data_IF_063702439944
#
_entry.id   IF_063702439944
#
_cell.length_a   1.000
_cell.length_b   1.000
_cell.length_c   1.000
_cell.angle_alpha   90.00
_cell.angle_beta   90.00
_cell.angle_gamma   90.00
#
_symmetry.space_group_name_H-M   'P 1'
#
loop_
_entity.id
_entity.type
_entity.pdbx_description
1 polymer ?
#
# COMPACT_ATOMS: atom_id res chain seq x y z
N UNK A 1 4.10 21.87 33.49
CA UNK A 1 3.53 21.05 32.78
C UNK A 1 3.99 21.36 31.46
N UNK A 2 5.12 20.61 30.75
CA UNK A 2 4.98 20.43 29.32
C UNK A 2 4.62 19.33 28.56
N UNK A 3 3.75 19.34 27.82
CA UNK A 3 2.73 18.66 26.73
C UNK A 3 3.77 18.74 25.93
N UNK A 4 4.02 17.17 25.52
CA UNK A 4 5.07 16.24 24.26
C UNK A 4 4.67 16.97 23.13
N UNK A 5 5.37 17.24 22.42
CA UNK A 5 4.88 17.51 20.88
C UNK A 5 4.64 16.67 20.19
N UNK A 6 3.11 16.22 19.99
CA UNK A 6 2.48 15.55 18.69
C UNK A 6 2.71 15.82 17.82
N UNK A 7 3.24 16.74 16.42
CA UNK A 7 3.47 17.03 15.21
C UNK A 7 3.67 16.17 14.33
N UNK A 8 5.25 15.60 15.01
CA UNK A 8 5.82 15.42 13.68
C UNK A 8 5.47 13.68 13.26
N UNK A 9 4.78 13.16 13.57
CA UNK A 9 4.53 11.64 13.53
C UNK A 9 3.38 11.74 13.05
N UNK A 10 2.44 12.33 13.26
CA UNK A 10 0.72 12.64 12.44
C UNK A 10 1.16 12.84 11.14
N UNK A 11 2.12 13.84 10.67
CA UNK A 11 2.49 14.47 9.66
C UNK A 11 3.36 13.18 8.60
N UNK A 12 3.94 12.50 8.62
CA UNK A 12 4.54 11.40 8.40
C UNK A 12 3.09 10.27 7.62
N UNK A 13 2.62 10.17 8.18
CA UNK A 13 1.23 9.27 7.93
C UNK A 13 0.30 9.77 6.76
N UNK A 14 0.26 10.78 6.71
CA UNK A 14 -0.38 12.22 6.17
C UNK A 14 0.37 11.92 5.09
N UNK A 15 1.69 12.15 4.95
CA UNK A 15 1.86 11.67 3.53
C UNK A 15 1.91 10.54 2.93
N UNK A 16 1.73 9.68 3.27
CA UNK A 16 1.43 8.45 2.63
C UNK A 16 0.26 8.38 2.46
N UNK A 17 -0.72 8.78 3.27
CA UNK A 17 -2.15 8.91 2.79
C UNK A 17 -2.53 9.52 1.63
N UNK A 18 -1.76 10.79 1.33
CA UNK A 18 -1.71 11.76 0.67
C UNK A 18 -1.20 11.42 -0.86
N UNK A 19 -0.28 10.53 -0.78
CA UNK A 19 0.34 10.22 -2.37
C UNK A 19 -0.58 9.01 -2.85
N UNK A 20 -1.36 8.39 -1.65
CA UNK A 20 -1.87 7.04 -1.81
C UNK A 20 -3.20 7.64 -2.50
N UNK A 21 -3.77 8.85 -1.97
CA UNK A 21 -4.82 9.47 -2.54
C UNK A 21 -4.79 10.15 -3.85
N UNK A 22 -3.35 11.09 -4.31
CA UNK A 22 -2.83 11.27 -5.65
C UNK A 22 -2.76 9.77 -5.92
N UNK A 23 -2.58 8.82 -6.34
CA UNK A 23 -2.30 7.41 -6.78
C UNK A 23 -3.70 6.88 -7.29
N UNK A 24 -4.37 6.78 -6.16
CA UNK A 24 -5.84 6.41 -6.44
C UNK A 24 -6.78 7.35 -7.79
N UNK A 25 -6.38 8.83 -7.36
CA UNK A 25 -7.51 9.53 -8.44
C UNK A 25 -6.77 9.28 -9.95
N UNK A 26 -5.33 9.16 -10.12
CA UNK A 26 -4.65 8.62 -11.33
C UNK A 26 -5.44 7.42 -11.70
N UNK A 27 -5.51 6.87 -11.22
CA UNK A 27 -5.95 4.65 -11.46
C UNK A 27 -7.63 5.30 -12.08
N UNK A 28 -8.11 5.71 -11.01
CA UNK A 28 -9.86 6.54 -11.51
C UNK A 28 -9.22 6.95 -12.94
N UNK A 29 -8.99 8.42 -13.23
CA UNK A 29 -8.83 8.96 -14.42
C UNK A 29 -8.22 8.01 -15.24
N UNK A 30 -7.19 7.38 -15.31
CA UNK A 30 -6.70 6.51 -16.12
C UNK A 30 -8.37 5.35 -16.86
N UNK A 31 -8.58 4.65 -15.73
CA UNK A 31 -9.27 3.73 -16.36
C UNK A 31 -10.61 4.76 -17.59
N UNK A 32 -11.25 5.38 -16.61
CA UNK A 32 -12.20 6.06 -17.28
C UNK A 32 -11.88 6.78 -18.25
N UNK A 33 -10.83 7.32 -18.53
CA UNK A 33 -10.62 7.47 -20.11
C UNK A 33 -10.11 6.33 -21.16
N UNK A 34 -9.63 5.51 -20.51
CA UNK A 34 -9.49 4.00 -21.24
C UNK A 34 -10.84 3.57 -21.70
N UNK A 35 -12.20 3.76 -20.78
CA UNK A 35 -12.66 3.25 -21.08
C UNK A 35 -13.90 4.12 -22.30
N UNK A 36 -13.71 5.78 -22.31
CA UNK A 36 -14.65 6.56 -22.96
C UNK A 36 -13.65 7.55 -23.50
N UNK A 37 -12.48 7.26 -24.47
CA UNK A 37 -11.56 8.05 -24.95
C UNK A 37 -12.03 9.25 -25.18
N UNK A 38 -11.44 10.42 -25.16
CA UNK A 38 -11.59 12.17 -25.55
C UNK A 38 -10.57 12.13 -26.33
N UNK A 39 -10.82 12.49 -27.51
CA UNK A 39 -9.68 13.13 -28.41
C UNK A 39 -9.45 14.29 -27.99
N UNK A 40 -10.37 15.69 -26.96
CA UNK A 40 -9.57 16.93 -26.57
C UNK A 40 -8.62 16.61 -25.39
N UNK A 41 -8.86 15.60 -24.76
CA UNK A 41 -7.79 15.29 -23.56
C UNK A 41 -6.42 14.94 -23.76
N UNK A 42 -6.17 14.15 -24.99
CA UNK A 42 -5.26 13.71 -25.36
C UNK A 42 -4.63 14.87 -26.38
N UNK A 43 -4.59 16.02 -26.72
CA UNK A 43 -4.33 16.23 -27.84
C UNK A 43 -3.54 17.41 -26.86
N UNK A 44 -3.72 17.63 -25.54
CA UNK A 44 -3.35 18.37 -24.28
C UNK A 44 -2.05 18.03 -23.90
N UNK A 45 -0.56 17.94 -24.26
CA UNK A 45 0.52 17.54 -23.76
C UNK A 45 0.61 17.64 -22.11
N UNK A 46 -0.20 18.92 -21.16
CA UNK A 46 -0.54 19.22 -20.07
C UNK A 46 -1.35 18.46 -19.58
N UNK A 47 -1.98 17.81 -19.91
CA UNK A 47 -3.59 16.73 -19.44
C UNK A 47 -3.20 15.18 -19.92
N UNK A 48 -2.49 15.27 -21.03
CA UNK A 48 -2.56 13.82 -21.46
C UNK A 48 -2.18 12.60 -19.97
N UNK A 49 -0.40 13.12 -19.23
CA UNK A 49 -0.27 12.11 -18.17
C UNK A 49 -0.84 11.56 -17.46
N UNK A 50 -2.07 13.06 -16.65
CA UNK A 50 -2.97 12.52 -15.64
C UNK A 50 -3.90 11.42 -16.13
N UNK A 51 -4.05 10.96 -17.30
CA UNK A 51 -4.89 10.07 -17.58
C UNK A 51 -4.10 8.99 -18.27
N UNK A 52 -2.75 9.24 -18.63
CA UNK A 52 -2.12 8.43 -19.28
C UNK A 52 -1.26 7.49 -18.26
N UNK A 53 -0.93 7.71 -16.59
CA UNK A 53 -0.09 7.29 -15.67
C UNK A 53 -0.46 6.37 -15.04
N UNK A 54 -1.51 5.35 -15.61
CA UNK A 54 -2.04 4.34 -14.03
C UNK A 54 -0.82 3.24 -14.18
N UNK A 55 -0.22 2.88 -14.47
CA UNK A 55 1.04 1.75 -14.26
C UNK A 55 2.08 2.87 -13.15
N UNK A 56 2.01 4.53 -13.45
CA UNK A 56 2.53 5.26 -12.11
C UNK A 56 2.47 4.70 -10.86
N UNK A 57 0.97 4.77 -10.99
CA UNK A 57 0.16 4.85 -10.08
C UNK A 57 0.39 3.89 -9.17
N UNK A 58 -0.05 3.44 -10.06
CA UNK A 58 -0.04 0.90 -9.23
C UNK A 58 1.39 1.15 -8.44
N UNK A 59 2.82 1.91 -9.02
CA UNK A 59 4.05 1.20 -8.61
C UNK A 59 3.66 2.03 -7.19
N UNK A 60 3.01 3.48 -7.02
CA UNK A 60 2.97 3.99 -5.74
C UNK A 60 2.66 2.88 -4.47
N UNK A 61 1.18 2.21 -4.75
CA UNK A 61 0.47 1.52 -4.42
C UNK A 61 1.62 0.24 -3.78
N UNK A 62 2.05 -0.33 -4.67
CA UNK A 62 3.36 -1.16 -4.51
C UNK A 62 4.30 -1.16 -3.63
N UNK A 63 5.24 0.30 -3.73
CA UNK A 63 6.23 0.64 -3.46
C UNK A 63 5.64 0.66 -1.53
N UNK A 64 4.44 1.42 -1.14
CA UNK A 64 4.24 1.79 0.16
C UNK A 64 3.65 0.71 1.03
N UNK A 65 3.17 0.04 -0.14
CA UNK A 65 2.58 -1.41 0.64
C UNK A 65 3.74 -2.33 0.80
N UNK A 66 4.26 -2.87 0.26
CA UNK A 66 5.58 -3.73 0.59
C UNK A 66 6.66 -2.82 1.60
N UNK A 67 6.70 -1.57 1.52
CA UNK A 67 7.58 -1.02 2.48
C UNK A 67 6.77 -1.50 4.12
N UNK A 68 5.59 -1.11 4.06
CA UNK A 68 4.76 -1.02 5.18
C UNK A 68 4.77 -2.72 5.88
N UNK A 69 4.56 -3.47 4.97
CA UNK A 69 4.18 -4.63 5.15
C UNK A 69 5.70 -5.43 5.74
N UNK A 70 7.22 -4.80 4.76
CA UNK A 70 8.61 -5.74 4.91
C UNK A 70 8.80 -4.98 6.95
N UNK A 71 8.61 -3.19 6.70
CA UNK A 71 9.15 -2.67 7.84
C UNK A 71 8.24 -3.72 9.35
N UNK A 72 6.80 -3.93 9.26
CA UNK A 72 6.14 -4.70 9.83
C UNK A 72 7.52 -5.65 10.65
N UNK A 73 7.11 -6.79 9.36
CA UNK A 73 7.90 -7.74 9.58
C UNK A 73 9.64 -7.57 10.64
N UNK A 74 9.74 -6.74 10.00
CA UNK A 74 11.22 -6.30 10.74
C UNK A 74 11.34 -6.10 11.96
N UNK A 75 10.29 -5.64 12.46
CA UNK A 75 10.10 -5.07 13.54
C UNK A 75 9.64 -6.12 14.76
N UNK A 76 8.85 -6.76 14.04
CA UNK A 76 8.94 -8.19 14.83
C UNK A 76 9.55 -8.83 15.15
N UNK A 77 10.97 -9.20 14.04
CA UNK A 77 12.12 -9.62 14.53
C UNK A 77 13.29 -9.12 15.70
N UNK A 78 13.31 -7.85 14.94
CA UNK A 78 14.15 -6.58 16.05
C UNK A 78 13.60 -6.94 17.81
N UNK A 79 12.33 -7.00 17.91
CA UNK A 79 11.42 -7.19 18.98
C UNK A 79 11.63 -8.91 19.79
N UNK A 80 12.40 -9.72 18.66
CA UNK A 80 12.69 -11.40 19.01
C UNK A 80 11.54 -12.02 19.11
N UNK A 81 10.25 -11.61 18.25
CA UNK A 81 9.05 -12.23 18.43
C UNK A 81 8.68 -13.16 17.28
N UNK A 82 8.59 -14.31 17.45
CA UNK A 82 8.39 -15.24 16.17
C UNK A 82 7.69 -15.29 14.88
N UNK A 83 8.11 -15.76 13.95
CA UNK A 83 7.27 -15.43 12.69
C UNK A 83 6.44 -16.04 12.37
N UNK A 84 5.42 -16.26 12.80
CA UNK A 84 4.54 -17.72 12.10
C UNK A 84 4.34 -17.55 10.48
N UNK A 85 5.36 -17.98 10.10
CA UNK A 85 4.42 -17.28 7.96
C UNK A 85 3.26 -17.87 7.78
N UNK A 86 2.53 -18.96 7.79
CA UNK A 86 1.38 -19.10 7.71
C UNK A 86 -0.06 -18.12 8.24
N UNK A 87 0.23 -17.94 9.37
CA UNK A 87 -0.86 -16.63 10.46
C UNK A 87 -0.52 -15.51 9.83
N UNK A 88 0.84 -15.03 9.41
CA UNK A 88 1.04 -13.71 8.50
C UNK A 88 0.69 -13.25 7.54
N UNK A 89 0.70 -14.95 6.23
CA UNK A 89 -0.22 -14.61 4.86
C UNK A 89 -1.43 -14.45 5.01
N UNK A 90 -2.05 -15.52 5.75
CA UNK A 90 -3.54 -15.73 6.10
C UNK A 90 -3.82 -14.66 6.24
N UNK A 91 -3.54 -13.94 7.76
CA UNK A 91 -3.95 -12.40 7.82
C UNK A 91 -3.86 -11.45 6.77
N UNK A 92 -2.76 -11.67 5.94
CA UNK A 92 -3.29 -10.63 4.55
C UNK A 92 -4.28 -11.05 3.60
N UNK A 93 -3.98 -12.35 3.61
CA UNK A 93 -5.28 -12.85 2.54
C UNK A 93 -6.39 -12.33 2.80
N UNK A 94 -6.92 -12.92 4.00
CA UNK A 94 -8.14 -12.09 5.07
C UNK A 94 -8.37 -10.72 4.47
N UNK A 95 -7.03 -10.07 4.85
CA UNK A 95 -7.33 -8.79 5.31
C UNK A 95 -7.66 -7.89 3.31
N UNK A 96 -6.97 -8.56 2.59
CA UNK A 96 -7.63 -8.22 1.32
C UNK A 96 -8.59 -8.87 0.55
N UNK A 97 -8.97 -10.14 0.64
CA UNK A 97 -10.17 -10.48 0.41
C UNK A 97 -11.70 -10.33 0.87
N UNK A 98 -11.53 -9.53 2.04
CA UNK A 98 -13.00 -9.29 2.64
C UNK A 98 -13.65 -8.03 1.75
N UNK A 99 -13.27 -7.18 1.44
CA UNK A 99 -13.92 -6.57 0.36
C UNK A 99 -13.79 -6.90 -1.39
N UNK A 100 -12.71 -8.06 -1.49
CA UNK A 100 -13.02 -8.62 -3.09
C UNK A 100 -14.10 -9.74 -3.13
N UNK A 101 -13.93 -10.44 -2.18
CA UNK A 101 -15.33 -11.20 -2.16
C UNK A 101 -16.76 -10.97 -2.07
N UNK A 102 -17.13 -9.70 -1.72
CA UNK A 102 -18.03 -9.08 -1.70
C UNK A 102 -18.04 -8.40 -3.19
N UNK A 103 -17.46 -7.61 -3.67
CA UNK A 103 -17.70 -7.09 -4.94
C UNK A 103 -17.29 -8.44 -6.28
N UNK A 104 -16.85 -10.02 -5.90
CA UNK A 104 -17.07 -10.98 -7.08
C UNK A 104 -18.48 -11.39 -6.54
N UNK A 105 -19.13 -11.44 -5.32
CA UNK A 105 -20.42 -11.62 -5.34
C UNK A 105 -21.65 -10.62 -5.85
N UNK A 106 -20.87 -9.36 -5.91
CA UNK A 106 -21.88 -8.20 -6.78
C UNK A 106 -21.88 -8.56 -8.14
N UNK A 107 -20.67 -8.59 -8.38
CA UNK A 107 -20.14 -8.74 -9.92
C UNK A 107 -21.19 -9.95 -10.46
N UNK A 108 -21.09 -10.94 -9.98
CA UNK A 108 -22.12 -12.47 -10.73
C UNK A 108 -22.97 -12.29 -10.47
N UNK A 109 -23.89 -11.28 -9.27
CA UNK A 109 -25.45 -11.25 -9.56
C UNK A 109 -25.58 -10.19 -10.49
N UNK A 110 -24.87 -9.20 -10.79
CA UNK A 110 -25.21 -8.37 -11.96
C UNK A 110 -24.81 -9.14 -13.14
N UNK A 111 -24.30 -9.88 -13.00
CA UNK A 111 -23.87 -10.90 -14.53
C UNK A 111 -25.00 -11.96 -14.51
N UNK A 112 -25.84 -12.36 -13.52
CA UNK A 112 -26.74 -13.19 -14.02
C UNK A 112 -28.32 -12.65 -13.60
N UNK A 113 -28.33 -10.78 -13.13
CA UNK A 113 -29.76 -10.58 -13.32
C UNK A 113 -29.58 -9.20 -14.53
N UNK A 114 -28.89 -9.09 -15.06
CA UNK A 114 -28.32 -7.94 -16.55
C UNK A 114 -27.64 -8.33 -17.31
N UNK A 115 -28.77 -8.06 -18.49
CA UNK A 115 -28.23 -9.13 -20.07
C UNK A 115 -27.00 -8.15 -20.50
N UNK A 116 -27.14 -6.75 -20.22
CA UNK A 116 -26.47 -6.02 -20.88
C UNK A 116 -24.95 -6.05 -20.31
N UNK A 117 -24.85 -6.59 -19.19
CA UNK A 117 -23.51 -7.12 -18.18
C UNK A 117 -23.33 -8.38 -18.04
N UNK A 118 -23.93 -9.25 -19.04
CA UNK A 118 -23.73 -10.18 -19.46
C UNK A 118 -22.31 -10.17 -20.30
N UNK A 119 -21.62 -11.82 -20.08
CA UNK A 119 -20.33 -11.77 -20.73
C UNK A 119 -20.38 -13.37 -21.45
N UNK A 120 -20.88 -13.51 -22.36
CA UNK A 120 -21.55 -15.04 -23.07
C UNK A 120 -19.96 -15.70 -23.21
N UNK A 121 -18.67 -15.25 -23.96
CA UNK A 121 -17.68 -15.50 -24.71
C UNK A 121 -16.78 -15.58 -23.06
N UNK A 122 -16.62 -15.15 -22.23
CA UNK A 122 -16.06 -15.30 -21.08
C UNK A 122 -16.41 -16.23 -19.58
N UNK A 123 -15.47 -16.88 -19.36
CA UNK A 123 -15.43 -17.54 -18.26
C UNK A 123 -15.42 -16.95 -17.05
N UNK A 124 -16.97 -16.24 -16.41
CA UNK A 124 -16.88 -16.01 -15.81
C UNK A 124 -16.62 -16.38 -14.24
N UNK A 125 -16.73 -18.04 -14.12
CA UNK A 125 -15.99 -18.71 -13.15
C UNK A 125 -14.90 -19.05 -12.95
N UNK A 126 -14.17 -18.93 -13.78
CA UNK A 126 -12.28 -19.29 -13.58
C UNK A 126 -12.65 -18.12 -13.55
N UNK A 127 -12.43 -16.84 -13.88
CA UNK A 127 -12.22 -15.74 -13.85
C UNK A 127 -12.48 -15.28 -12.07
N UNK A 128 -13.59 -15.81 -11.92
CA UNK A 128 -13.60 -15.25 -10.11
C UNK A 128 -13.11 -16.17 -9.32
N UNK A 129 -12.51 -17.47 -9.55
CA UNK A 129 -11.93 -18.47 -8.61
C UNK A 129 -10.35 -17.78 -8.90
N UNK A 130 -10.06 -17.36 -10.43
CA UNK A 130 -8.23 -16.99 -10.13
C UNK A 130 -8.19 -15.56 -9.71
N UNK A 131 -9.43 -14.80 -9.34
CA UNK A 131 -9.32 -13.53 -8.68
C UNK A 131 -9.06 -13.95 -7.29
N UNK A 132 -9.78 -15.02 -6.61
CA UNK A 132 -10.03 -15.19 -5.02
C UNK A 132 -9.09 -15.74 -4.75
N UNK A 133 -8.24 -16.37 -5.66
CA UNK A 133 -7.00 -17.24 -5.56
C UNK A 133 -5.61 -16.66 -5.55
N UNK A 134 -6.03 -15.30 -6.07
CA UNK A 134 -4.34 -14.33 -6.17
C UNK A 134 -3.80 -14.53 -7.61
N UNK A 135 -4.00 -15.43 -8.79
CA UNK A 135 -3.80 -15.90 -9.80
C UNK A 135 -3.93 -15.00 -10.97
N UNK A 136 -4.68 -14.32 -11.21
CA UNK A 136 -5.57 -13.93 -12.25
C UNK A 136 -4.68 -13.01 -13.16
N UNK A 137 -3.48 -12.49 -12.65
CA UNK A 137 -2.71 -11.56 -13.78
C UNK A 137 -2.01 -13.01 -14.67
N UNK A 138 -1.76 -14.27 -14.12
CA UNK A 138 -1.22 -15.49 -14.75
C UNK A 138 -2.25 -15.65 -16.10
N UNK A 139 -3.66 -15.56 -15.37
CA UNK A 139 -4.80 -15.84 -15.85
C UNK A 139 -5.29 -15.08 -17.55
N UNK A 140 -5.09 -13.69 -16.75
CA UNK A 140 -4.88 -12.63 -18.15
C UNK A 140 -4.38 -12.87 -19.01
N UNK A 141 -2.78 -13.03 -18.83
CA UNK A 141 -1.80 -13.00 -19.71
C UNK A 141 -2.23 -14.52 -20.57
N UNK A 142 -2.54 -15.94 -20.00
CA UNK A 142 -2.68 -16.72 -20.90
C UNK A 142 -4.29 -16.78 -21.80
N UNK A 143 -4.98 -16.10 -20.92
CA UNK A 143 -6.44 -16.74 -21.60
C UNK A 143 -7.15 -15.00 -21.59
N UNK A 144 -6.73 -14.12 -22.92
CA UNK A 144 -7.01 -12.49 -22.62
C UNK A 144 -8.19 -12.24 -23.09
N UNK A 145 -9.02 -13.68 -23.93
CA UNK A 145 -9.85 -13.78 -24.64
C UNK A 145 -11.32 -14.02 -23.95
N UNK A 146 -10.41 -15.05 -22.63
CA UNK A 146 -11.63 -15.87 -21.89
C UNK A 146 -11.60 -14.94 -20.81
N UNK A 147 -10.93 -14.06 -20.30
CA UNK A 147 -11.29 -13.44 -19.23
C UNK A 147 -12.22 -12.41 -19.05
N UNK A 148 -12.90 -11.98 -18.04
CA UNK A 148 -13.55 -11.07 -17.52
C UNK A 148 -12.83 -9.64 -17.58
N UNK A 149 -13.24 -8.32 -18.89
CA UNK A 149 -12.60 -7.17 -18.72
C UNK A 149 -13.24 -6.15 -18.17
N UNK A 150 -14.28 -6.27 -17.43
CA UNK A 150 -14.44 -5.62 -16.32
C UNK A 150 -13.70 -5.84 -14.46
N UNK A 151 -13.16 -6.89 -14.74
CA UNK A 151 -12.28 -7.19 -13.53
C UNK A 151 -10.58 -7.52 -14.09
N UNK A 152 -10.24 -6.87 -14.84
CA UNK A 152 -8.83 -6.93 -15.44
C UNK A 152 -7.90 -6.05 -14.44
N UNK A 153 -8.51 -4.71 -14.18
CA UNK A 153 -8.04 -4.13 -13.30
C UNK A 153 -7.39 -5.39 -12.12
N UNK A 154 -7.78 -6.06 -11.28
CA UNK A 154 -7.76 -7.19 -10.14
C UNK A 154 -6.32 -7.71 -10.54
N UNK A 155 -5.89 -7.47 -11.23
CA UNK A 155 -3.79 -7.67 -11.55
C UNK A 155 -3.51 -7.42 -10.72
N UNK A 156 -3.62 -6.12 -9.94
CA UNK A 156 -2.40 -6.03 -9.16
C UNK A 156 -2.60 -6.23 -7.65
N UNK A 157 -3.62 -6.97 -7.61
CA UNK A 157 -3.53 -7.43 -6.30
C UNK A 157 -3.06 -8.77 -6.09
N UNK A 158 -3.10 -9.51 -7.40
CA UNK A 158 -2.23 -10.81 -7.70
C UNK A 158 -0.56 -10.69 -7.33
N UNK A 159 -0.53 -9.61 -7.75
CA UNK A 159 0.87 -9.69 -7.51
C UNK A 159 0.83 -9.34 -6.37
N UNK A 160 0.86 -8.20 -5.90
CA UNK A 160 0.96 -7.94 -4.66
C UNK A 160 1.44 -8.74 -3.46
N UNK A 161 -0.24 -9.73 -3.64
CA UNK A 161 0.03 -10.84 -2.69
C UNK A 161 0.86 -11.55 -2.89
N UNK A 162 1.52 -12.03 -4.51
CA UNK A 162 2.38 -12.99 -4.88
C UNK A 162 4.01 -12.64 -4.49
N UNK A 163 4.46 -11.53 -4.45
CA UNK A 163 5.21 -10.78 -3.89
C UNK A 163 5.60 -10.73 -1.98
N UNK A 164 4.36 -10.34 -2.08
CA UNK A 164 4.44 -10.01 -0.15
C UNK A 164 4.90 -11.49 0.42
N UNK A 165 4.51 -12.39 -0.08
CA UNK A 165 4.93 -13.91 0.00
C UNK A 165 6.25 -14.11 -0.28
N UNK A 166 6.86 -13.84 -1.28
CA UNK A 166 8.20 -13.88 -1.64
C UNK A 166 9.12 -13.35 -0.53
N UNK A 167 8.79 -11.77 -0.73
CA UNK A 167 9.35 -11.16 0.48
C UNK A 167 9.33 -11.17 2.03
N UNK A 168 8.09 -12.10 2.38
CA UNK A 168 8.27 -12.51 3.63
C UNK A 168 8.70 -13.71 4.08
N UNK A 169 8.84 -14.58 3.19
CA UNK A 169 10.26 -15.45 2.98
C UNK A 169 11.47 -14.95 2.93
N UNK A 170 11.58 -14.35 1.94
CA UNK A 170 13.51 -13.69 1.79
C UNK A 170 13.11 -13.11 3.48
N UNK A 171 12.52 -12.18 4.08
CA UNK A 171 12.78 -11.67 5.69
C UNK A 171 13.32 -12.31 6.49
N UNK A 172 11.74 -13.45 6.46
CA UNK A 172 11.80 -14.98 7.17
C UNK A 172 13.35 -15.48 7.54
N UNK A 173 13.76 -15.51 6.04
CA UNK A 173 15.49 -16.42 5.84
C UNK A 173 16.34 -15.54 5.99
N UNK A 174 16.47 -14.09 5.79
CA UNK A 174 17.94 -13.27 5.56
C UNK A 174 18.01 -12.37 6.87
N UNK A 175 16.38 -12.05 7.59
CA UNK A 175 16.58 -10.93 8.51
C UNK A 175 17.71 -10.68 9.45
N UNK A 176 18.10 -11.49 9.47
CA UNK A 176 19.00 -12.10 11.14
C UNK A 176 20.90 -11.40 9.97
N UNK A 177 20.27 -11.41 8.41
CA UNK A 177 21.83 -10.83 7.82
C UNK A 177 21.44 -9.68 6.56
N UNK A 178 20.37 -8.56 7.41
CA UNK A 178 20.37 -7.47 6.81
C UNK A 178 20.98 -7.08 5.91
N UNK A 179 22.15 -7.41 5.16
CA UNK A 179 23.17 -6.95 4.10
C UNK A 179 23.15 -8.03 3.05
N UNK A 180 22.39 -9.26 3.43
CA UNK A 180 22.30 -10.25 3.00
C UNK A 180 20.68 -9.91 2.28
N UNK A 181 20.13 -9.85 2.87
CA UNK A 181 19.15 -9.44 2.50
C UNK A 181 18.78 -8.51 1.63
N UNK A 182 19.20 -6.99 1.96
CA UNK A 182 19.13 -5.38 0.76
C UNK A 182 20.12 -6.07 -0.47
N UNK A 183 21.31 -6.98 -0.17
CA UNK A 183 21.65 -7.81 -1.96
C UNK A 183 20.67 -8.31 -2.92
N UNK A 184 20.04 -9.44 -1.78
CA UNK A 184 18.78 -10.23 -2.70
C UNK A 184 18.06 -9.45 -2.99
N UNK A 185 17.51 -8.58 -2.44
CA UNK A 185 16.09 -7.78 -3.22
C UNK A 185 16.68 -6.60 -3.65
N UNK A 186 17.53 -5.87 -3.76
CA UNK A 186 18.58 -5.23 -5.03
C UNK A 186 19.02 -6.33 -5.98
N UNK A 187 19.70 -7.47 -6.01
CA UNK A 187 19.85 -8.23 -7.24
C UNK A 187 18.31 -8.54 -7.68
N UNK A 188 17.19 -8.76 -7.16
CA UNK A 188 16.40 -9.26 -7.82
C UNK A 188 15.07 -7.76 -8.10
N UNK A 189 15.45 -6.54 -7.89
CA UNK A 189 15.04 -5.67 -8.55
C UNK A 189 15.64 -5.46 -10.06
N UNK A 190 16.93 -4.70 -9.73
CA UNK A 190 17.55 -5.10 -10.88
C UNK A 190 17.31 -6.33 -12.02
N UNK A 191 17.37 -7.51 -11.68
CA UNK A 191 16.62 -8.74 -12.52
C UNK A 191 15.47 -8.15 -13.00
N UNK A 192 14.47 -7.34 -11.90
CA UNK A 192 13.34 -7.47 -12.45
C UNK A 192 13.29 -6.55 -13.85
N UNK A 193 13.43 -5.25 -13.61
CA UNK A 193 13.91 -4.13 -14.54
C UNK A 193 14.35 -4.51 -15.73
N UNK A 194 15.77 -5.29 -15.74
CA UNK A 194 16.09 -5.89 -16.92
C UNK A 194 14.82 -7.11 -17.90
N UNK A 195 14.44 -7.71 -17.09
CA UNK A 195 13.39 -8.72 -17.26
C UNK A 195 12.38 -8.06 -17.63
N UNK A 196 11.69 -7.06 -17.19
CA UNK A 196 10.60 -6.40 -17.79
C UNK A 196 10.91 -5.70 -19.09
N UNK A 197 12.19 -5.43 -19.64
CA UNK A 197 12.49 -4.58 -20.35
C UNK A 197 12.66 -5.53 -21.85
N UNK A 198 12.99 -6.50 -21.30
CA UNK A 198 13.30 -8.08 -22.13
C UNK A 198 12.08 -8.92 -22.46
N UNK A 199 11.13 -8.66 -21.82
CA UNK A 199 9.22 -9.25 -22.06
C UNK A 199 8.80 -8.02 -22.92
N UNK A 200 9.06 -6.56 -22.45
CA UNK A 200 8.20 -5.84 -23.42
C UNK A 200 9.05 -5.97 -25.26
N UNK A 201 10.15 -5.77 -24.88
CA UNK A 201 10.67 -5.90 -26.72
C UNK A 201 10.43 -7.27 -26.95
N UNK A 202 10.17 -8.55 -26.60
CA UNK A 202 9.71 -9.45 -27.18
C UNK A 202 8.46 -10.14 -27.05
N UNK A 203 7.54 -9.62 -25.98
CA UNK A 203 6.17 -10.16 -26.05
C UNK A 203 5.53 -8.92 -26.00
N UNK A 204 5.61 -8.11 -26.07
CA UNK A 204 5.00 -6.79 -25.49
C UNK A 204 4.28 -6.09 -24.58
N UNK A 205 3.71 -5.32 -24.48
CA UNK A 205 3.64 -4.03 -23.65
C UNK A 205 2.65 -5.36 -22.56
N UNK A 206 1.57 -5.63 -22.78
CA UNK A 206 0.27 -6.45 -22.31
C UNK A 206 1.21 -7.47 -21.35
N UNK A 207 2.25 -8.69 -21.54
CA UNK A 207 2.89 -9.49 -20.91
C UNK A 207 3.35 -8.63 -19.77
N UNK A 208 4.20 -7.27 -19.95
CA UNK A 208 5.70 -6.66 -19.51
C UNK A 208 4.63 -5.92 -17.95
N UNK A 209 3.21 -5.39 -18.14
CA UNK A 209 2.56 -5.05 -17.51
C UNK A 209 1.93 -6.16 -16.29
N UNK A 210 1.60 -7.27 -17.15
CA UNK A 210 0.65 -8.55 -15.67
C UNK A 210 1.42 -9.07 -15.32
N UNK A 211 2.29 -9.62 -15.85
CA UNK A 211 3.28 -10.61 -15.26
C UNK A 211 3.77 -10.02 -13.68
N UNK A 212 4.01 -11.24 -12.69
CA UNK A 212 4.11 -10.98 -11.82
C UNK A 212 6.49 -10.58 -12.09
N UNK A 213 6.61 -11.54 -12.47
CA UNK A 213 8.16 -11.16 -12.39
C UNK A 213 8.37 -9.78 -13.44
N UNK A 214 7.93 -8.86 -13.84
CA UNK A 214 8.24 -8.00 -14.59
C UNK A 214 7.36 -7.02 -13.68
N UNK A 215 6.75 -7.01 -12.85
CA UNK A 215 6.20 -5.99 -12.09
C UNK A 215 6.53 -6.03 -10.75
N UNK A 216 7.41 -6.88 -10.20
CA UNK A 216 8.21 -7.30 -8.88
C UNK A 216 9.05 -6.36 -8.17
N UNK A 217 9.49 -5.15 -9.22
CA UNK A 217 10.47 -4.05 -9.34
C UNK A 217 9.69 -2.94 -8.25
N UNK A 218 8.68 -2.24 -8.30
CA UNK A 218 8.06 -1.79 -7.37
C UNK A 218 8.06 -2.02 -6.18
N UNK A 219 7.28 -3.35 -6.03
CA UNK A 219 7.26 -4.05 -4.42
C UNK A 219 8.10 -4.30 -3.81
N UNK A 220 9.91 -4.75 -4.58
CA UNK A 220 11.08 -5.08 -3.82
C UNK A 220 11.79 -3.66 -3.65
N UNK A 221 11.35 -2.23 -4.47
CA UNK A 221 11.71 -1.29 -3.73
C UNK A 221 11.30 -1.24 -3.08
N UNK A 222 9.89 -1.11 -2.65
CA UNK A 222 10.01 -0.54 -0.67
C UNK A 222 10.09 -1.32 -0.20
N UNK A 223 10.18 -2.78 -0.30
CA UNK A 223 11.05 -3.87 0.36
C UNK A 223 12.48 -3.70 1.40
N UNK A 224 13.33 -3.05 -0.30
CA UNK A 224 14.36 -2.38 -0.26
C UNK A 224 14.52 -0.78 1.04
N UNK A 225 13.63 -0.57 0.30
CA UNK A 225 13.34 0.69 1.47
C UNK A 225 13.49 0.68 2.69
N UNK A 226 12.84 -0.08 3.38
CA UNK A 226 12.28 -0.85 4.83
C UNK A 226 13.76 -1.34 5.52
N UNK A 227 14.40 -2.13 4.46
CA UNK A 227 15.52 -2.32 4.93
C UNK A 227 16.90 -1.10 4.91
N UNK A 228 16.76 -0.53 4.02
CA UNK A 228 17.76 0.29 3.94
C UNK A 228 17.58 1.52 5.27
N UNK A 229 16.33 1.90 5.56
CA UNK A 229 16.06 2.32 6.76
C UNK A 229 17.12 2.02 8.23
N UNK A 230 17.15 0.52 8.27
CA UNK A 230 18.35 0.18 9.21
C UNK A 230 19.59 0.53 9.24
N UNK A 231 20.06 1.08 7.88
CA UNK A 231 21.62 1.78 7.95
C UNK A 231 21.36 3.56 8.22
N UNK A 232 20.67 3.92 7.71
CA UNK A 232 20.75 5.52 7.36
C UNK A 232 20.19 6.04 8.19
N UNK A 233 20.04 5.98 9.51
CA UNK A 233 19.55 6.40 10.95
C UNK A 233 20.64 8.14 11.29
N UNK A 234 21.70 8.23 10.48
CA UNK A 234 22.82 9.37 10.50
C UNK A 234 22.58 10.23 9.87
N UNK A 235 21.87 10.15 8.77
CA UNK A 235 21.51 11.33 8.13
C UNK A 235 20.80 12.21 8.05
N UNK A 236 20.37 12.95 8.74
CA UNK A 236 19.16 13.13 9.44
C UNK A 236 18.89 14.94 8.56
N UNK A 237 20.32 15.76 8.38
CA UNK A 237 20.55 16.60 8.11
C UNK A 237 19.57 16.81 6.72
N UNK A 238 20.56 16.42 5.62
CA UNK A 238 19.81 16.08 4.77
C UNK A 238 18.42 15.47 3.87
N UNK A 239 17.74 14.85 4.52
CA UNK A 239 16.42 14.38 4.60
C UNK A 239 15.26 15.05 4.39
N UNK A 240 15.27 16.36 4.77
CA UNK A 240 14.25 17.09 4.29
C UNK A 240 14.16 17.56 3.28
N UNK A 241 15.42 18.06 2.80
CA UNK A 241 15.54 18.23 1.23
C UNK A 241 15.56 17.30 0.31
N UNK A 242 15.88 16.54 0.80
CA UNK A 242 15.72 14.73 -0.21
C UNK A 242 14.22 14.64 -0.19
N UNK A 243 13.48 15.00 0.67
CA UNK A 243 11.54 14.62 0.81
C UNK A 243 11.34 15.70 -0.30
N UNK A 244 11.20 16.69 -0.13
CA UNK A 244 11.13 17.98 -1.11
C UNK A 244 11.57 17.76 -2.53
N UNK A 245 13.06 17.20 -2.52
CA UNK A 245 13.35 17.02 -4.08
C UNK A 245 12.55 15.58 -4.65
N UNK A 246 12.63 14.84 -3.67
CA UNK A 246 12.11 13.38 -4.29
C UNK A 246 10.25 13.77 -4.63
N UNK A 247 9.60 14.44 -3.91
CA UNK A 247 7.89 14.70 -3.91
C UNK A 247 8.64 15.98 -5.08
N UNK A 248 8.95 16.86 -5.80
CA UNK A 248 8.96 17.16 -6.77
C UNK A 248 9.60 16.62 -7.81
N UNK A 249 10.50 15.68 -8.04
CA UNK A 249 10.92 14.52 -8.97
C UNK A 249 9.50 13.95 -9.41
N UNK A 250 8.92 13.55 -8.82
CA UNK A 250 7.72 12.85 -9.40
C UNK A 250 6.67 13.22 -10.32
N UNK A 251 6.91 14.54 -10.33
CA UNK A 251 6.12 15.55 -11.31
C UNK A 251 6.58 15.40 -12.86
N UNK A 252 8.08 15.37 -13.37
CA UNK A 252 8.91 14.95 -14.32
C UNK A 252 8.95 13.70 -14.72
N UNK A 253 9.06 12.57 -13.76
CA UNK A 253 8.70 11.25 -13.67
C UNK A 253 7.49 10.86 -13.92
N UNK A 254 6.10 11.38 -13.96
CA UNK A 254 4.91 11.13 -14.21
C UNK A 254 4.94 11.04 -15.35
N UNK A 255 5.52 12.34 -15.82
CA UNK A 255 5.53 12.95 -17.51
C UNK A 255 6.13 11.87 -18.27
N UNK A 256 7.22 11.13 -18.22
CA UNK A 256 8.35 10.67 -18.70
C UNK A 256 7.98 9.15 -18.38
N UNK A 257 7.41 8.48 -17.49
CA UNK A 257 6.80 6.96 -17.17
C UNK A 257 5.21 7.16 -17.61
N UNK A 258 4.71 7.48 -18.88
CA UNK A 258 3.01 7.59 -19.44
C UNK A 258 2.93 5.82 -19.68
N UNK A 259 2.30 5.58 -20.13
CA UNK A 259 1.68 3.88 -19.94
C UNK A 259 2.10 3.50 -21.10
N UNK A 260 2.68 4.12 -21.83
CA UNK A 260 3.48 3.52 -23.18
C UNK A 260 4.62 3.04 -22.96
N UNK A 261 5.78 3.23 -23.74
CA UNK A 261 6.70 2.98 -24.08
C UNK A 261 8.15 3.33 -22.75
N UNK A 262 7.46 4.52 -22.48
CA UNK A 262 7.68 5.45 -21.08
C UNK A 262 8.15 4.87 -19.79
N UNK A 263 6.93 4.09 -19.55
CA UNK A 263 7.29 2.99 -18.23
C UNK A 263 7.48 1.88 -18.33
N UNK A 264 7.72 1.39 -19.49
CA UNK A 264 8.76 -0.23 -19.65
C UNK A 264 10.28 0.36 -19.96
N UNK A 265 10.70 1.29 -20.45
CA UNK A 265 12.19 1.65 -20.47
C UNK A 265 12.66 2.20 -18.82
N UNK A 266 13.65 3.36 -19.05
CA UNK A 266 14.73 3.59 -18.09
C UNK A 266 13.65 4.58 -16.81
N UNK A 267 12.59 5.32 -17.24
CA UNK A 267 11.64 6.70 -16.74
C UNK A 267 10.84 5.61 -15.58
N UNK A 268 10.62 3.86 -16.23
CA UNK A 268 9.65 3.18 -14.63
C UNK A 268 10.84 3.00 -13.69
N UNK A 269 12.55 2.85 -14.32
CA UNK A 269 13.52 2.39 -13.06
C UNK A 269 13.78 3.76 -12.33
N UNK A 270 13.66 4.83 -12.96
CA UNK A 270 13.60 6.36 -12.12
C UNK A 270 12.43 6.41 -10.97
N UNK A 271 11.40 6.09 -11.12
CA UNK A 271 10.02 6.35 -10.50
C UNK A 271 10.21 5.34 -9.11
N UNK A 272 11.26 4.22 -9.73
CA UNK A 272 11.33 3.02 -8.41
C UNK A 272 12.18 3.49 -7.28
N UNK A 273 13.60 4.42 -8.06
CA UNK A 273 14.39 5.11 -7.26
C UNK A 273 13.83 6.67 -6.93
N UNK A 274 13.18 7.07 -7.48
CA UNK A 274 12.45 8.49 -6.72
C UNK A 274 11.15 7.91 -5.61
N UNK A 275 10.65 7.02 -5.65
CA UNK A 275 10.03 6.13 -4.96
C UNK A 275 10.41 5.96 -3.64
N UNK A 276 11.51 5.53 -4.06
CA UNK A 276 13.00 4.74 -2.78
C UNK A 276 13.34 5.78 -1.61
N UNK A 277 13.68 6.49 -2.40
CA UNK A 277 13.82 7.82 -1.53
C UNK A 277 12.88 8.52 -0.91
N UNK A 278 11.88 8.92 -1.94
CA UNK A 278 10.25 9.43 -1.45
C UNK A 278 10.25 8.67 0.10
N UNK A 279 10.01 7.65 -0.33
CA UNK A 279 9.95 6.28 1.13
C UNK A 279 10.80 6.63 2.55
N UNK A 280 11.66 6.73 2.02
CA UNK A 280 12.60 6.78 3.12
C UNK A 280 12.72 8.24 4.25
N UNK A 281 12.84 8.90 2.76
CA UNK A 281 12.76 10.54 3.42
C UNK A 281 11.55 10.56 4.33
N UNK A 282 10.24 10.62 4.07
CA UNK A 282 9.48 10.41 4.54
C UNK A 282 9.21 9.73 6.10
N UNK A 283 9.70 9.13 6.22
CA UNK A 283 10.51 8.34 7.57
C UNK A 283 10.89 9.10 8.38
N UNK A 284 12.35 9.11 7.86
CA UNK A 284 13.31 9.99 8.37
C UNK A 284 13.43 11.50 8.55
N UNK A 285 12.20 11.82 8.07
CA UNK A 285 12.39 13.88 8.21
C UNK A 285 10.89 14.13 8.67
N UNK A 286 11.38 15.76 9.59
CA UNK A 286 10.00 16.33 9.45
C UNK A 286 9.41 16.83 8.02
N UNK A 287 8.04 16.20 7.92
CA UNK A 287 7.53 17.14 7.20
C UNK A 287 7.21 18.76 6.99
N UNK A 288 8.04 19.41 5.58
CA UNK A 288 8.26 20.96 5.53
C UNK A 288 6.44 21.21 5.51
N UNK A 289 6.02 22.47 5.86
CA UNK A 289 4.61 22.82 5.89
C UNK A 289 3.97 22.55 4.39
N UNK A 290 4.58 23.51 3.54
CA UNK A 290 4.45 22.99 2.00
C UNK A 290 4.07 21.43 1.88
N UNK A 291 4.50 20.18 2.26
CA UNK A 291 4.13 19.26 1.70
C UNK A 291 3.06 18.41 2.60
N UNK A 292 3.15 18.98 4.10
CA UNK A 292 1.73 18.99 4.93
C UNK A 292 0.53 19.82 4.38
N UNK A 293 0.54 20.60 3.08
CA UNK A 293 -0.53 21.33 3.28
C UNK A 293 -1.17 21.32 1.83
N UNK A 294 0.01 20.81 1.04
CA UNK A 294 -0.04 20.10 -0.14
C UNK A 294 -0.51 18.16 -0.24
N UNK A 295 0.22 17.58 -0.27
CA UNK A 295 0.06 16.63 -0.01
C UNK A 295 -0.52 15.02 1.34
N UNK A 296 -0.48 16.31 2.38
CA UNK A 296 -0.82 15.75 3.96
C UNK A 296 -2.17 16.32 3.60
N UNK A 297 -3.05 17.37 3.10
CA UNK A 297 -4.30 17.52 2.68
C UNK A 297 -5.32 16.54 3.25
N UNK A 298 -6.13 17.14 4.32
CA UNK A 298 -7.28 16.79 4.56
C UNK A 298 -7.97 14.89 3.64
N UNK A 299 -8.54 16.24 2.23
CA UNK A 299 -9.04 15.44 1.11
C UNK A 299 -8.41 14.24 0.61
N UNK A 300 -6.68 14.54 0.00
CA UNK A 300 -6.07 13.52 -0.26
C UNK A 300 -5.69 12.21 0.65
N UNK A 301 -5.66 12.60 2.26
CA UNK A 301 -5.39 11.64 3.24
C UNK A 301 -6.63 11.14 2.83
N UNK A 302 -8.19 11.36 2.94
CA UNK A 302 -9.34 10.88 3.00
C UNK A 302 -9.34 9.78 1.90
N UNK A 303 -9.12 10.30 0.66
CA UNK A 303 -8.66 9.23 -0.48
C UNK A 303 -7.95 8.53 -0.68
N UNK A 304 -7.02 8.36 0.55
CA UNK A 304 -5.47 7.59 0.27
C UNK A 304 -6.28 6.55 1.85
N UNK A 305 -6.99 7.07 2.37
CA UNK A 305 -7.44 5.81 3.34
C UNK A 305 -8.53 4.95 2.83
N UNK A 306 -9.15 5.36 1.75
CA UNK A 306 -9.80 4.79 1.16
C UNK A 306 -9.61 3.92 -0.13
N UNK A 307 -8.17 3.66 -0.20
CA UNK A 307 -7.73 3.45 -1.79
C UNK A 307 -8.03 2.32 -2.24
N UNK A 308 -8.37 1.41 -0.93
CA UNK A 308 -8.97 0.12 -1.43
C UNK A 308 -10.09 -0.13 -1.94
N UNK A 309 -10.95 0.40 -1.25
CA UNK A 309 -12.24 0.24 -1.66
C UNK A 309 -12.51 0.93 -3.09
N UNK A 310 -11.95 2.09 -3.34
CA UNK A 310 -12.34 2.80 -4.36
C UNK A 310 -11.33 2.04 -5.58
N UNK A 311 -10.55 1.66 -4.97
CA UNK A 311 -9.34 0.45 -6.43
C UNK A 311 -10.62 -0.60 -6.65
N UNK A 312 -11.30 -1.34 -5.53
CA UNK A 312 -11.63 -2.64 -6.23
C UNK A 312 -13.24 -2.34 -6.83
N UNK A 313 -13.60 -0.62 -6.52
CA UNK A 313 -15.40 -0.72 -6.74
C UNK A 313 -15.40 -0.05 -8.35
N UNK A 314 -14.09 1.13 -8.50
CA UNK A 314 -14.22 2.16 -9.73
C UNK A 314 -14.42 1.42 -10.93
N UNK A 315 -13.51 0.10 -11.34
CA UNK A 315 -13.44 -0.09 -12.86
C UNK A 315 -14.91 -1.30 -12.86
N UNK A 316 -15.50 -1.76 -12.07
CA UNK A 316 -16.31 -2.59 -12.31
C UNK A 316 -17.84 -1.94 -12.93
N UNK A 317 -18.07 -0.95 -11.76
CA UNK A 317 -18.92 0.23 -11.81
C UNK A 317 -18.76 1.57 -13.48
N UNK A 318 -17.74 1.81 -13.75
CA UNK A 318 -17.20 2.64 -14.48
C UNK A 318 -17.56 1.68 -15.91
N UNK A 319 -17.42 0.29 -15.74
CA UNK A 319 -17.95 -0.92 -17.04
C UNK A 319 -18.99 -0.69 -17.48
N UNK A 320 -19.80 -0.79 -16.11
CA UNK A 320 -21.45 -0.69 -15.57
C UNK A 320 -22.17 0.54 -16.65
N UNK A 321 -21.54 1.62 -16.11
CA UNK A 321 -21.75 2.96 -16.81
C UNK A 321 -21.87 2.73 -18.09
N UNK A 322 -20.28 2.20 -18.77
CA UNK A 322 -20.29 2.40 -19.99
C UNK A 322 -21.39 1.70 -21.09
N UNK A 323 -21.76 0.43 -20.60
CA UNK A 323 -22.47 -0.08 -21.20
C UNK A 323 -23.90 0.67 -20.77
N UNK A 324 -24.65 0.90 -20.01
CA UNK A 324 -26.14 1.32 -19.96
C UNK A 324 -25.90 2.47 -20.58
N UNK A 325 -25.05 3.72 -20.83
CA UNK A 325 -25.18 4.82 -21.29
C UNK A 325 -24.39 5.37 -22.22
N UNK A 326 -24.16 4.77 -23.25
CA UNK A 326 -23.46 4.42 -24.52
C UNK A 326 -23.73 6.33 -25.50
N UNK A 327 -25.02 5.99 -25.19
CA UNK A 327 -25.33 7.57 -26.28
C UNK A 327 -25.23 8.78 -25.05
N UNK A 328 -24.90 8.54 -23.68
CA UNK A 328 -24.52 10.22 -22.85
C UNK A 328 -23.14 10.80 -23.55
N UNK A 329 -23.18 11.65 -23.05
CA UNK A 329 -21.98 12.45 -23.03
C UNK A 329 -21.23 12.05 -21.98
N UNK A 330 -19.82 11.86 -22.41
CA UNK A 330 -19.14 11.66 -21.51
C UNK A 330 -18.78 12.18 -20.39
N UNK A 331 -18.89 13.34 -19.96
CA UNK A 331 -18.98 14.14 -19.00
C UNK A 331 -19.82 13.66 -17.64
N UNK A 332 -20.99 13.46 -19.03
CA UNK A 332 -22.52 12.83 -17.63
C UNK A 332 -21.92 11.79 -17.21
N UNK A 333 -21.25 10.42 -17.88
CA UNK A 333 -20.57 9.39 -17.65
C UNK A 333 -20.38 9.20 -16.47
N UNK A 334 -19.20 10.07 -16.91
CA UNK A 334 -17.45 10.39 -16.01
C UNK A 334 -18.72 10.90 -14.36
N UNK A 335 -18.97 11.92 -14.08
CA UNK A 335 -19.84 12.32 -12.87
C UNK A 335 -20.94 11.55 -12.08
N UNK A 336 -21.51 10.20 -13.13
CA UNK A 336 -22.35 9.25 -12.53
C UNK A 336 -21.67 8.19 -11.99
N UNK A 337 -19.93 7.69 -12.91
CA UNK A 337 -19.40 6.94 -12.45
C UNK A 337 -18.47 7.09 -11.18
N UNK A 338 -18.40 8.17 -10.93
CA UNK A 338 -17.64 8.92 -9.90
C UNK A 338 -18.01 8.61 -8.65
N UNK A 339 -19.47 9.44 -8.76
CA UNK A 339 -20.43 9.80 -7.45
C UNK A 339 -21.05 8.25 -7.43
N UNK A 340 -21.05 7.08 -8.03
CA UNK A 340 -21.42 5.51 -7.75
C UNK A 340 -20.23 5.02 -7.19
N UNK A 341 -19.41 5.23 -7.66
CA UNK A 341 -17.46 4.83 -7.15
C UNK A 341 -17.65 5.36 -5.57
N UNK A 342 -17.97 6.41 -5.68
CA UNK A 342 -17.79 7.11 -3.97
C UNK A 342 -18.80 6.41 -2.84
N UNK A 343 -19.91 6.43 -3.43
CA UNK A 343 -20.69 5.86 -3.06
C UNK A 343 -20.87 4.67 -2.07
N UNK A 344 -20.68 3.28 -3.63
CA UNK A 344 -20.20 1.83 -3.00
C UNK A 344 -18.94 1.87 -2.45
N UNK A 345 -17.53 2.90 -2.49
CA UNK A 345 -16.35 1.78 -1.97
C UNK A 345 -16.37 2.52 -0.62
N UNK A 346 -17.43 4.24 -0.18
CA UNK A 346 -17.79 4.51 1.26
C UNK A 346 -18.65 3.32 1.83
N UNK A 347 -19.86 2.54 1.21
CA UNK A 347 -20.55 1.45 2.01
C UNK A 347 -19.62 0.31 2.50
N UNK A 348 -18.76 -0.42 0.76
CA UNK A 348 -17.62 -0.80 1.11
C UNK A 348 -17.42 -1.09 2.54
N UNK A 349 -16.23 -0.16 2.63
CA UNK A 349 -14.98 0.50 3.81
C UNK A 349 -16.55 0.34 5.21
N UNK A 350 -17.52 0.73 5.03
CA UNK A 350 -18.16 1.12 6.61
C UNK A 350 -18.56 -0.10 6.60
N UNK A 351 -18.77 -1.08 6.02
CA UNK A 351 -20.25 -1.98 6.26
C UNK A 351 -19.04 -3.78 6.24
N UNK A 352 -18.01 -3.58 5.14
CA UNK A 352 -17.00 -5.04 4.82
C UNK A 352 -15.98 -4.61 5.73
N UNK A 353 -14.87 -3.38 5.58
CA UNK A 353 -13.91 -3.39 5.81
C UNK A 353 -13.25 -2.89 7.19
N UNK A 354 -14.46 -2.68 7.52
CA UNK A 354 -14.37 -2.06 9.12
C UNK A 354 -14.84 -3.63 10.02
N UNK A 355 -15.66 -4.54 9.69
CA UNK A 355 -15.30 -5.75 10.30
C UNK A 355 -14.37 -7.02 10.20
N UNK A 356 -13.63 -6.94 8.88
CA UNK A 356 -12.83 -7.75 8.65
C UNK A 356 -11.88 -7.56 9.60
N UNK A 357 -11.42 -5.68 9.39
CA UNK A 357 -9.82 -5.17 10.71
C UNK A 357 -10.34 -5.84 11.78
N UNK A 358 -12.11 -5.89 12.70
CA UNK A 358 -12.32 -6.14 13.78
C UNK A 358 -12.04 -7.37 14.22
N UNK A 359 -12.74 -8.54 12.80
CA UNK A 359 -11.95 -9.67 12.86
C UNK A 359 -10.63 -9.95 13.25
N UNK A 360 -10.22 -9.34 12.56
CA UNK A 360 -8.67 -9.53 12.39
C UNK A 360 -7.88 -9.01 13.79
N UNK A 361 -8.29 -8.21 14.61
CA UNK A 361 -7.48 -7.71 15.72
C UNK A 361 -8.13 -8.59 17.00
N UNK A 362 -9.08 -9.54 16.86
CA UNK A 362 -9.62 -10.36 17.68
C UNK A 362 -8.81 -11.13 18.63
N UNK A 363 -9.11 -11.50 19.76
CA UNK A 363 -8.60 -12.29 20.57
C UNK A 363 -8.12 -13.36 20.19
N UNK A 364 -8.70 -14.38 19.76
CA UNK A 364 -8.61 -15.45 18.80
C UNK A 364 -7.85 -15.55 18.14
N UNK A 365 -7.79 -14.52 17.08
CA UNK A 365 -6.20 -14.17 16.48
C UNK A 365 -4.73 -14.50 17.12
N UNK A 366 -4.75 -13.47 18.08
CA UNK A 366 -3.83 -13.04 18.85
C UNK A 366 -2.95 -14.94 19.55
N UNK A 367 -4.38 -15.56 19.89
CA UNK A 367 -4.19 -16.88 20.38
C UNK A 367 -3.80 -17.68 19.41
N UNK A 368 -3.66 -17.53 17.86
CA UNK A 368 -3.34 -18.13 16.77
C UNK A 368 -1.53 -17.73 16.46
N UNK A 369 -1.28 -16.45 17.21
CA UNK A 369 -0.53 -16.64 16.95
C UNK A 369 0.89 -16.51 18.33
N UNK A 370 0.85 -17.51 18.86
CA UNK A 370 1.22 -18.18 20.53
C UNK A 370 2.65 -17.70 20.65
N UNK A 371 3.28 -17.24 19.59
CA UNK A 371 4.35 -16.75 20.01
C UNK A 371 4.74 -14.95 20.13
N UNK A 372 3.26 -14.35 19.83
CA UNK A 372 2.96 -12.42 20.53
C UNK A 372 2.95 -12.55 21.62
N UNK A 373 4.09 -11.64 22.65
CA UNK A 373 3.31 -11.03 23.41
C UNK A 373 1.94 -10.35 23.49
N UNK A 374 1.03 -10.28 23.93
CA UNK A 374 0.03 -9.19 23.94
C UNK A 374 0.38 -7.45 23.69
N UNK A 375 1.38 -7.40 24.60
CA UNK A 375 2.26 -6.13 24.11
C UNK A 375 2.57 -5.72 22.87
N UNK A 376 3.31 -6.82 22.41
CA UNK A 376 3.82 -6.70 21.04
C UNK A 376 2.96 -6.63 19.54
N UNK A 377 1.95 -7.16 20.24
CA UNK A 377 0.73 -7.48 19.07
C UNK A 377 -0.17 -6.02 19.02
N UNK A 378 -0.17 -5.49 20.42
CA UNK A 378 -1.39 -4.16 20.16
C UNK A 378 -0.06 -3.01 19.75
N UNK A 379 1.02 -2.94 20.05
CA UNK A 379 2.01 -2.46 19.75
C UNK A 379 2.65 -2.06 18.12
N UNK A 380 1.97 -3.47 17.72
CA UNK A 380 2.04 -3.46 16.46
C UNK A 380 1.03 -3.17 15.77
N UNK A 381 -0.48 -3.57 16.07
CA UNK A 381 -1.65 -3.18 15.79
C UNK A 381 -2.10 -1.38 15.82
N UNK A 382 -1.29 -0.62 17.25
CA UNK A 382 -1.49 0.45 17.00
C UNK A 382 0.01 1.08 15.72
N UNK A 383 0.55 0.49 15.68
CA UNK A 383 1.68 1.20 14.46
C UNK A 383 0.91 1.04 12.91
N UNK A 384 0.13 0.22 13.02
CA UNK A 384 -0.78 0.27 11.87
C UNK A 384 -1.88 1.43 11.74
N UNK A 385 -2.21 1.84 13.27
CA UNK A 385 -3.09 2.62 13.15
C UNK A 385 -2.27 4.24 13.64
N UNK A 386 -1.26 4.31 13.94
CA UNK A 386 -0.31 5.02 14.65
C UNK A 386 0.79 5.12 14.66
N UNK A 387 1.74 4.91 13.73
CA UNK A 387 3.00 4.68 13.64
C UNK A 387 4.25 5.90 14.26
N UNK A 388 4.22 5.39 15.62
CA UNK A 388 5.39 5.92 16.04
C UNK A 388 5.36 6.95 18.00
N UNK A 389 4.25 6.55 18.68
CA UNK A 389 4.07 7.05 20.12
C UNK A 389 5.40 5.83 20.93
N UNK A 390 5.87 5.03 20.55
CA UNK A 390 6.37 4.59 21.52
C UNK A 390 8.33 4.45 21.68
N UNK A 391 8.53 6.00 21.10
CA UNK A 391 10.11 5.99 21.34
C UNK A 391 10.28 6.96 22.44
N UNK A 392 9.36 7.38 23.29
CA UNK A 392 9.69 8.05 24.63
C UNK A 392 9.06 7.57 25.35
N UNK A 393 8.89 6.50 25.54
CA UNK A 393 8.27 5.65 26.92
C UNK A 393 9.30 4.62 27.55
N UNK A 394 10.27 4.84 27.48
CA UNK A 394 11.38 3.44 27.86
C UNK A 394 11.91 4.78 28.65
N UNK A 395 12.38 5.74 29.92
CA UNK A 395 13.19 6.58 30.88
C UNK A 395 12.39 7.09 31.70
N UNK A 396 12.14 6.09 32.72
CA UNK A 396 11.45 6.47 34.26
C UNK A 396 10.08 5.68 34.54
N UNK A 397 11.18 4.80 35.30
CA UNK A 397 10.46 4.48 36.22
C UNK A 397 11.04 2.84 37.16
N UNK A 398 11.89 2.98 37.47
CA UNK A 398 12.43 2.23 38.35
C UNK A 398 12.39 2.66 39.89
N UNK A 399 11.40 1.45 40.46
CA UNK A 399 11.27 1.45 41.65
C UNK A 399 11.87 1.51 42.81
N UNK A 400 11.45 2.84 43.37
CA UNK A 400 12.07 3.24 44.48
C UNK A 400 11.93 2.11 45.86
N UNK A 401 12.75 1.11 46.06
CA UNK A 401 12.83 0.59 47.34
C UNK A 401 12.78 1.48 48.68
N UNK A 402 11.54 1.47 48.97
CA UNK A 402 11.30 1.65 50.68
C UNK A 402 11.53 0.85 51.52
N UNK A 403 13.33 0.85 51.76
CA UNK A 403 13.46 -0.27 52.95
C UNK A 403 12.56 0.27 53.88
N UNK A 404 12.10 0.03 54.92
CA UNK A 404 11.58 -0.02 56.40
C UNK A 404 12.57 0.00 57.30
N UNK A 405 12.99 0.58 57.77
CA UNK A 405 13.53 0.75 59.54
C UNK A 405 12.59 1.15 60.35
N UNK A 406 11.85 -0.17 60.96
CA UNK A 406 11.35 -0.25 62.55
C UNK A 406 12.48 -0.48 63.26
N UNK A 407 12.81 0.45 64.23
CA UNK A 407 12.68 -0.45 65.65
C UNK A 407 13.83 1.23 66.77
N UNK A 408 13.42 1.51 67.57
CA UNK A 408 13.34 1.47 68.93
C UNK A 408 13.65 2.45 69.36
N UNK A 409 13.06 3.09 70.37
CA UNK A 409 13.03 3.84 71.27
C UNK A 409 14.05 2.84 72.77
N UNK A 410 14.00 3.26 73.59
CA UNK A 410 13.82 4.70 74.69
C UNK A 410 15.34 5.11 74.98
N UNK A 411 14.83 6.17 76.02
CA UNK A 411 15.11 6.71 77.46
C UNK A 411 16.77 7.27 77.38
N UNK A 412 16.21 8.41 78.07
CA UNK A 412 16.76 9.00 79.78
C UNK A 412 17.68 10.12 79.53
N UNK A 413 16.88 11.08 80.43
CA UNK A 413 17.83 12.23 80.92
C UNK A 413 19.43 13.11 81.13
N UNK A 414 19.30 14.12 80.59
CA UNK A 414 19.09 15.08 81.99
C UNK A 414 19.80 16.58 81.84
N UNK A 415 19.02 17.60 82.36
CA UNK A 415 20.05 18.87 81.85
C UNK A 415 20.61 18.70 83.40
N UNK A 416 21.47 20.06 83.93
CA UNK A 416 21.60 20.97 82.99
C UNK A 416 22.86 21.73 83.10
N UNK A 417 22.99 22.62 82.44
CA UNK A 417 23.40 24.33 82.96
C UNK A 417 23.36 25.18 81.57
#
# INVERSE_FOLDING_TARGET
MHQPAAPAQETRNRLFDGIRGVAIALVILSHGWALWPTDDLLSNDWLKPWFTSGNFAVSIFFVIGAFLATRSILRRQDAGVELHLGVIAVRRYLRLSGQLLVLLLVVLIVTATDDASSYPDNDTGTSALRIATYTWNWYLVANPLDARPDLGHLWYLSVDFQIFLVVLVLAYLLARHRAWLAATLGALLIGSIAWRAHVYDTDGVYRALLQTTTRMDAPLTGALAAVALTYVGGWRRFTRALLVLSTVALIPVLVLADDGDGFMGWPGALLDATLLVFVVTCVLATAPRILDVTLGNAALTALGRRSLSLYLWHYPIFWFVSRHTADWRWETRTVVALLATAIIAELSERLVETRVQRLLQSPRWDELDDGIPRYVSERALRWWREPGEDATGAAGDAPVDRERDEAGDPATRDQPA
#
